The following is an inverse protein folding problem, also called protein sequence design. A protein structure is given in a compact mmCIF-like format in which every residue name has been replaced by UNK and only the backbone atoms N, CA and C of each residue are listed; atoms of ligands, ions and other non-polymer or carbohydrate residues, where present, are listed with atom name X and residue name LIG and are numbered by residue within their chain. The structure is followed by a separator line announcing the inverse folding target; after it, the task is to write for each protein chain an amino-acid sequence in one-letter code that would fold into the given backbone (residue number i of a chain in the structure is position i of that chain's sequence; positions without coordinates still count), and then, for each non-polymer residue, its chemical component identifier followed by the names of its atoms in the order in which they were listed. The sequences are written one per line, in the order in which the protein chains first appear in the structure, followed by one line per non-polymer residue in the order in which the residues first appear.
data_IF_758549909507
#
_entry.id   IF_758549909507
#
_cell.length_a   1.000
_cell.length_b   1.000
_cell.length_c   1.000
_cell.angle_alpha   90.00
_cell.angle_beta   90.00
_cell.angle_gamma   90.00
#
_symmetry.space_group_name_H-M   'P 1'
#
loop_
_entity.id
_entity.type
_entity.pdbx_description
1 polymer ?
#
# COMPACT_ATOMS: atom_id res chain seq x y z
N UNK A 1 -12.97 -12.58 4.65
CA UNK A 1 -11.87 -11.25 4.30
C UNK A 1 -10.68 -11.53 3.67
N UNK A 2 -10.86 -12.75 3.12
CA UNK A 2 -9.48 -12.58 1.93
C UNK A 2 -9.52 -11.88 0.71
N UNK A 3 -10.83 -11.30 0.57
CA UNK A 3 -11.44 -10.92 -0.59
C UNK A 3 -11.02 -9.49 -0.72
N UNK A 4 -11.09 -8.97 0.76
CA UNK A 4 -11.18 -7.43 1.43
C UNK A 4 -9.83 -7.20 1.44
N UNK A 5 -8.72 -7.66 1.95
CA UNK A 5 -7.57 -7.61 1.78
C UNK A 5 -6.88 -7.58 -0.08
N UNK A 6 -7.18 -8.46 -0.51
CA UNK A 6 -6.35 -8.22 -2.07
C UNK A 6 -7.26 -7.38 -2.82
N UNK A 7 -8.71 -6.98 -2.50
CA UNK A 7 -9.52 -5.47 -2.96
C UNK A 7 -8.58 -4.28 -2.77
N UNK A 8 -8.30 -4.39 -1.51
CA UNK A 8 -7.36 -2.98 -1.19
C UNK A 8 -5.97 -2.94 -1.40
N UNK A 9 -5.56 -4.28 -1.85
CA UNK A 9 -3.74 -4.04 -2.45
C UNK A 9 -3.67 -3.63 -3.99
N UNK A 10 -5.14 -4.25 -4.38
CA UNK A 10 -5.36 -4.21 -5.92
C UNK A 10 -5.57 -2.65 -6.18
N UNK A 11 -6.62 -1.94 -5.40
CA UNK A 11 -7.23 0.12 -5.46
C UNK A 11 -6.04 0.24 -5.40
N UNK A 12 -4.56 0.22 -4.39
CA UNK A 12 -3.38 0.72 -4.14
C UNK A 12 -2.39 0.53 -5.11
N UNK A 13 -2.56 -0.63 -5.75
CA UNK A 13 -1.56 -0.64 -7.25
C UNK A 13 -2.13 0.19 -7.88
N UNK A 14 -3.49 0.11 -8.38
CA UNK A 14 -4.31 0.63 -9.42
C UNK A 14 -4.08 2.16 -9.47
N UNK A 15 -4.09 2.72 -8.08
CA UNK A 15 -4.00 4.03 -7.66
C UNK A 15 -2.80 3.95 -7.82
N UNK A 16 -2.09 3.93 -7.53
CA UNK A 16 -0.21 3.94 -7.58
C UNK A 16 0.27 5.04 -8.96
N UNK A 17 -0.07 4.91 -9.54
CA UNK A 17 0.07 5.80 -11.16
C UNK A 17 -0.64 6.82 -11.26
N UNK A 18 -1.60 7.06 -10.50
CA UNK A 18 -2.60 8.20 -10.60
C UNK A 18 -2.51 9.08 -9.37
N UNK A 19 -2.12 8.69 -8.15
CA UNK A 19 -1.70 9.46 -6.64
C UNK A 19 -1.57 11.12 -7.11
N UNK A 20 -0.66 11.17 -8.01
CA UNK A 20 -0.25 12.56 -8.32
C UNK A 20 -1.17 13.16 -9.58
N UNK A 21 -1.94 12.47 -10.06
CA UNK A 21 -2.74 13.36 -10.87
C UNK A 21 -3.77 13.53 -10.44
N UNK A 22 -4.65 14.51 -11.13
CA UNK A 22 -6.27 14.73 -11.06
C UNK A 22 -7.32 14.43 -12.24
N UNK A 23 -7.01 12.87 -12.37
CA UNK A 23 -7.54 11.94 -13.30
C UNK A 23 -9.05 11.41 -12.41
N UNK A 24 -10.45 11.88 -12.95
CA UNK A 24 -11.22 11.92 -12.61
C UNK A 24 -12.01 10.97 -13.38
N UNK A 25 -11.41 10.64 -14.43
CA UNK A 25 -12.42 9.70 -15.53
C UNK A 25 -11.75 8.00 -14.67
N UNK A 26 -13.42 7.49 -14.99
CA UNK A 26 -14.10 5.82 -14.63
C UNK A 26 -13.38 4.99 -15.30
N UNK A 27 -13.23 5.67 -16.85
CA UNK A 27 -12.31 4.75 -17.58
C UNK A 27 -10.46 4.77 -17.87
N UNK A 28 -9.77 3.89 -17.16
CA UNK A 28 -8.77 3.68 -17.29
C UNK A 28 -8.23 2.06 -16.97
N UNK A 29 -6.66 2.12 -17.16
CA UNK A 29 -6.74 0.49 -17.89
C UNK A 29 -6.30 0.54 -15.90
N UNK A 30 -6.44 -0.73 -15.76
CA UNK A 30 -6.31 -1.18 -14.14
C UNK A 30 -5.09 -1.39 -13.76
N UNK A 31 -3.98 -2.21 -14.54
CA UNK A 31 -2.74 -2.45 -14.79
C UNK A 31 -1.32 -1.73 -15.62
N UNK A 32 -1.20 -0.86 -15.65
CA UNK A 32 -0.18 -0.69 -16.98
C UNK A 32 1.40 -0.96 -16.38
N UNK A 33 2.27 -0.54 -17.36
CA UNK A 33 3.45 -0.13 -16.94
C UNK A 33 4.09 0.80 -16.09
N UNK A 34 4.78 0.84 -14.71
CA UNK A 34 4.73 1.33 -13.21
C UNK A 34 3.50 1.44 -12.11
N UNK A 35 2.74 0.14 -12.54
CA UNK A 35 1.82 -0.33 -11.60
C UNK A 35 2.53 -0.54 -10.13
N UNK A 36 2.75 -0.29 -9.02
CA UNK A 36 3.76 -0.58 -7.90
C UNK A 36 2.89 -0.46 -6.56
N UNK A 37 3.42 -1.32 -5.44
CA UNK A 37 2.73 -1.64 -4.20
C UNK A 37 3.36 -0.20 -3.49
N UNK A 38 2.54 0.67 -2.91
CA UNK A 38 3.00 1.70 -2.12
C UNK A 38 2.75 1.71 -0.68
N UNK A 39 2.97 2.49 0.06
CA UNK A 39 3.30 2.16 1.31
C UNK A 39 1.93 1.96 2.42
N UNK A 40 0.67 2.79 1.83
CA UNK A 40 -0.27 1.85 2.55
C UNK A 40 -0.30 0.57 2.33
N UNK A 41 0.26 -0.37 1.52
CA UNK A 41 -0.07 -1.72 1.18
C UNK A 41 1.00 -2.05 2.29
N UNK A 42 2.15 -1.84 2.22
CA UNK A 42 3.37 -1.86 3.28
C UNK A 42 2.85 -2.03 4.66
N UNK A 43 2.37 -0.70 5.12
CA UNK A 43 1.49 -0.46 6.35
C UNK A 43 0.43 -1.30 6.88
N UNK A 44 -0.42 -1.56 5.28
CA UNK A 44 -1.29 -2.27 6.28
C UNK A 44 -1.36 -3.97 6.16
N UNK A 45 -0.35 -4.44 5.62
CA UNK A 45 0.49 -5.89 5.98
C UNK A 45 1.11 -5.33 7.54
N UNK A 46 1.63 -4.31 7.57
CA UNK A 46 2.51 -4.64 9.14
C UNK A 46 1.04 -4.44 10.10
N UNK A 47 0.05 -4.08 10.15
CA UNK A 47 -1.23 -4.21 10.86
C UNK A 47 -1.81 -5.32 11.01
N UNK A 48 -2.10 -5.88 9.78
CA UNK A 48 -1.96 -7.11 9.76
C UNK A 48 -1.11 -8.20 10.94
N UNK A 49 0.05 -8.46 10.57
CA UNK A 49 1.10 -8.84 11.53
C UNK A 49 0.86 -8.67 12.92
N UNK A 50 0.79 -7.27 13.04
CA UNK A 50 0.55 -6.81 14.42
C UNK A 50 -0.90 -7.25 15.26
N UNK A 51 -1.65 -7.61 14.88
CA UNK A 51 -3.14 -7.99 14.73
C UNK A 51 -2.59 -9.69 15.30
N UNK A 52 -2.28 -10.64 14.15
CA UNK A 52 -2.39 -12.02 13.82
C UNK A 52 -1.14 -12.19 14.74
N UNK A 53 -0.21 -11.44 14.66
CA UNK A 53 1.31 -11.93 16.36
C UNK A 53 1.37 -11.03 17.39
N UNK A 54 0.34 -10.44 17.54
CA UNK A 54 0.34 -9.77 18.67
C UNK A 54 1.49 -9.06 19.14
N UNK A 55 2.07 -8.16 17.91
CA UNK A 55 3.41 -7.67 17.57
C UNK A 55 3.27 -5.91 18.29
N UNK A 56 4.44 -5.72 18.95
CA UNK A 56 4.46 -4.26 18.95
C UNK A 56 3.90 -3.01 17.88
N UNK A 57 3.39 -2.25 17.75
CA UNK A 57 3.10 -1.21 16.59
C UNK A 57 4.41 -0.50 16.01
N UNK A 58 5.10 0.31 16.53
CA UNK A 58 6.31 1.24 16.78
C UNK A 58 7.41 0.43 16.12
N UNK A 59 7.37 -0.55 16.72
CA UNK A 59 8.34 -1.72 16.43
C UNK A 59 8.03 -1.82 14.89
N UNK A 60 7.05 -2.84 14.56
CA UNK A 60 6.65 -3.31 12.96
C UNK A 60 6.69 -2.19 12.50
N UNK A 61 5.93 -1.40 12.51
CA UNK A 61 5.52 -0.31 11.50
C UNK A 61 7.07 0.20 10.82
N UNK A 62 8.36 0.63 11.86
CA UNK A 62 9.65 0.89 11.54
C UNK A 62 10.16 -0.41 10.82
N UNK A 63 9.69 -1.70 11.56
CA UNK A 63 11.06 -2.75 10.26
C UNK A 63 10.61 -2.44 9.01
N UNK A 64 9.17 -2.66 8.72
CA UNK A 64 8.36 -2.58 7.27
C UNK A 64 8.86 -1.04 6.49
N UNK A 65 8.89 -0.42 7.15
CA UNK A 65 9.60 1.05 6.63
C UNK A 65 11.04 0.75 6.10
N UNK A 66 12.03 -0.19 7.15
CA UNK A 66 12.97 0.39 6.48
C UNK A 66 13.28 -0.61 5.90
N UNK A 67 12.23 -2.04 5.60
CA UNK A 67 12.16 -3.13 4.59
C UNK A 67 11.77 -2.74 3.33
N UNK A 68 11.14 -1.20 3.19
CA UNK A 68 10.79 -0.83 1.75
C UNK A 68 10.47 1.09 1.72
N UNK A 69 12.20 0.87 1.92
CA UNK A 69 12.08 2.45 2.13
C UNK A 69 11.86 3.46 1.16
N UNK A 70 11.54 2.96 -0.36
CA UNK A 70 11.02 3.59 -1.32
C UNK A 70 9.55 3.28 -1.90
N UNK A 71 8.90 2.63 -0.59
CA UNK A 71 7.16 2.51 -0.82
C UNK A 71 6.49 3.69 -1.32
N UNK A 72 7.49 4.92 -1.16
CA UNK A 72 6.32 6.47 -1.41
C UNK A 72 5.66 7.22 0.31
N UNK A 73 6.44 6.78 0.86
CA UNK A 73 5.96 7.03 2.43
C UNK A 73 6.02 9.09 2.22
N UNK A 74 4.68 9.66 2.66
CA UNK A 74 4.77 10.92 2.74
C UNK A 74 5.96 11.58 3.47
N UNK A 75 6.32 12.65 3.47
CA UNK A 75 7.06 13.49 4.09
C UNK A 75 8.32 14.66 2.49
N UNK A 76 7.79 14.63 1.87
CA UNK A 76 8.09 15.30 0.66
C UNK A 76 7.36 16.82 0.02
#
# INVERSE_FOLDING_TARGET
MPNIMIGAIAGGIIGSVHEYTKNKSPDFPLFVAGSHSIDDTVLTVAVADCLLNKKDYVKTFREYARRYPNAGYGGT
#
